data_IF_982948347170
#
_entry.id   IF_982948347170
#
_cell.length_a   1.000
_cell.length_b   1.000
_cell.length_c   1.000
_cell.angle_alpha   90.00
_cell.angle_beta   90.00
_cell.angle_gamma   90.00
#
_symmetry.space_group_name_H-M   'P 1'
#
loop_
_entity.id
_entity.type
_entity.pdbx_description
1 polymer ?
#
# COMPACT_ATOMS: atom_id res chain seq x y z
N UNK A 1 1.00 -29.32 -16.87
CA UNK A 1 0.21 -28.56 -16.11
C UNK A 1 0.23 -27.21 -16.48
N UNK A 2 -0.82 -26.47 -17.66
CA UNK A 2 -0.05 -25.28 -17.72
C UNK A 2 -1.07 -24.06 -16.40
N UNK A 3 0.22 -23.42 -16.34
CA UNK A 3 -0.01 -22.15 -15.40
C UNK A 3 -1.08 -20.99 -15.99
N UNK A 4 -2.29 -20.73 -15.92
CA UNK A 4 -2.66 -20.00 -16.52
C UNK A 4 -2.68 -18.76 -15.26
N UNK A 5 -2.38 -17.64 -15.88
CA UNK A 5 -2.21 -16.15 -15.25
C UNK A 5 -3.15 -15.93 -14.45
N UNK A 6 -3.31 -15.83 -12.86
CA UNK A 6 -4.05 -15.28 -11.94
C UNK A 6 -4.98 -14.18 -12.46
N UNK A 7 -6.11 -14.38 -13.58
CA UNK A 7 -6.83 -13.05 -13.97
C UNK A 7 -8.26 -12.94 -12.15
N UNK A 8 -7.89 -11.54 -12.16
CA UNK A 8 -8.95 -11.01 -10.69
C UNK A 8 -10.34 -10.99 -11.49
N UNK A 9 -11.22 -12.07 -10.41
CA UNK A 9 -12.58 -12.35 -11.04
C UNK A 9 -13.35 -10.79 -9.53
N UNK A 10 -13.13 -9.99 -10.14
CA UNK A 10 -14.52 -9.32 -9.31
C UNK A 10 -15.32 -9.11 -10.05
N UNK A 11 -16.88 -9.23 -9.10
CA UNK A 11 -18.22 -9.43 -9.48
C UNK A 11 -18.63 -7.72 -8.83
N UNK A 12 -19.10 -6.78 -9.40
CA UNK A 12 -19.73 -6.25 -8.95
C UNK A 12 -20.13 -5.24 -10.26
N UNK A 13 -21.75 -5.71 -10.34
CA UNK A 13 -22.79 -5.01 -11.30
C UNK A 13 -23.49 -3.43 -11.19
N UNK A 14 -22.65 -2.57 -11.24
CA UNK A 14 -23.31 -1.28 -11.38
C UNK A 14 -22.35 -0.24 -11.91
N UNK A 15 -23.14 0.13 -13.13
CA UNK A 15 -22.42 1.60 -14.65
C UNK A 15 -22.25 2.38 -13.50
N UNK A 16 -21.29 2.67 -12.72
CA UNK A 16 -21.10 4.44 -12.87
C UNK A 16 -19.67 4.61 -13.09
N UNK A 17 -19.17 5.34 -13.95
CA UNK A 17 -17.78 5.92 -14.76
C UNK A 17 -16.84 6.06 -13.86
N UNK A 18 -16.59 5.80 -12.53
CA UNK A 18 -15.52 6.02 -11.90
C UNK A 18 -15.43 4.47 -11.22
N UNK A 19 -15.39 3.27 -11.75
CA UNK A 19 -15.38 1.73 -11.43
C UNK A 19 -14.49 1.22 -11.64
N UNK A 20 -13.24 1.72 -12.71
CA UNK A 20 -12.19 0.91 -12.96
C UNK A 20 -10.92 0.86 -12.44
N UNK A 21 -11.07 1.46 -11.24
CA UNK A 21 -9.91 2.13 -9.81
C UNK A 21 -9.38 1.32 -9.06
N UNK A 22 -8.45 0.21 -8.90
CA UNK A 22 -8.92 -0.82 -8.09
C UNK A 22 -8.66 -0.17 -6.97
N UNK A 23 -7.88 0.68 -6.68
CA UNK A 23 -8.09 1.88 -5.11
C UNK A 23 -9.15 2.70 -4.69
N UNK A 24 -9.72 3.03 -5.49
CA UNK A 24 -11.29 4.04 -4.84
C UNK A 24 -12.17 2.11 -4.40
N UNK A 25 -11.64 1.73 -5.80
CA UNK A 25 -13.11 0.40 -5.48
C UNK A 25 -12.78 -0.47 -4.22
N UNK A 26 -11.81 -0.72 -3.86
CA UNK A 26 -11.50 -1.55 -2.96
C UNK A 26 -11.19 -0.74 -1.31
N UNK A 27 -10.53 0.19 -1.30
CA UNK A 27 -10.34 1.26 -0.07
C UNK A 27 -11.26 2.61 -0.16
N UNK A 28 -12.23 2.81 -0.73
CA UNK A 28 -12.87 4.27 -1.18
C UNK A 28 -12.20 5.06 -1.87
N UNK A 29 -12.70 6.51 -2.05
CA UNK A 29 -12.46 7.37 -2.80
C UNK A 29 -11.51 8.28 -1.84
N UNK A 30 -11.25 8.18 -1.11
CA UNK A 30 -10.61 9.01 0.09
C UNK A 30 -9.07 7.96 0.36
N UNK A 31 -8.81 7.36 -0.09
CA UNK A 31 -7.20 6.04 0.37
C UNK A 31 -6.31 6.94 0.00
N UNK A 32 -5.45 7.16 0.85
CA UNK A 32 -4.02 7.69 0.46
C UNK A 32 -2.58 6.32 0.93
N UNK A 33 -1.45 6.96 0.37
CA UNK A 33 -0.05 5.99 0.51
C UNK A 33 -0.11 6.01 1.61
N UNK A 34 0.11 4.79 2.30
CA UNK A 34 1.02 4.55 3.87
C UNK A 34 2.41 4.91 3.30
N UNK A 35 3.13 3.93 2.58
CA UNK A 35 4.04 3.89 2.50
C UNK A 35 4.38 3.55 0.86
N UNK A 36 5.74 4.63 0.51
CA UNK A 36 6.09 4.33 -1.25
C UNK A 36 7.37 4.12 -0.85
N UNK A 37 7.77 2.59 -1.42
CA UNK A 37 9.50 2.66 -1.21
C UNK A 37 10.10 1.17 -1.93
N UNK A 38 11.20 0.96 -1.85
CA UNK A 38 11.97 0.32 -3.23
C UNK A 38 12.55 -1.11 -2.13
N UNK A 39 12.44 -2.56 -2.83
CA UNK A 39 12.89 -3.73 -2.04
C UNK A 39 13.78 -3.86 -2.94
N UNK A 40 15.03 -4.26 -2.82
CA UNK A 40 16.02 -5.10 -3.69
C UNK A 40 16.66 -6.38 -2.95
N UNK A 41 15.93 -7.55 -3.55
CA UNK A 41 15.99 -8.81 -2.78
C UNK A 41 17.43 -9.36 -3.18
N UNK A 42 18.74 -9.53 -3.11
CA UNK A 42 19.99 -10.13 -3.65
C UNK A 42 19.95 -11.62 -3.44
N UNK A 43 20.54 -11.87 -4.45
CA UNK A 43 21.46 -13.22 -4.14
C UNK A 43 21.58 -13.74 -2.60
N UNK A 44 20.95 -14.70 -2.00
CA UNK A 44 21.80 -15.25 -0.68
C UNK A 44 20.52 -14.59 0.76
N UNK A 45 19.52 -13.79 -0.23
CA UNK A 45 18.71 -13.11 1.10
C UNK A 45 18.34 -14.29 2.38
N UNK A 46 17.86 -13.32 3.40
CA UNK A 46 17.50 -14.21 4.56
C UNK A 46 15.46 -13.26 4.35
N UNK A 47 15.04 -14.76 4.11
CA UNK A 47 13.41 -14.32 3.78
C UNK A 47 13.13 -13.65 4.63
N UNK A 48 11.84 -12.61 5.30
CA UNK A 48 11.40 -12.10 6.20
C UNK A 48 10.43 -13.12 6.57
N UNK A 49 10.20 -13.00 7.65
CA UNK A 49 8.82 -13.58 8.67
C UNK A 49 7.62 -13.45 7.67
N UNK A 50 6.79 -14.32 7.41
CA UNK A 50 5.58 -14.32 6.89
C UNK A 50 5.06 -13.15 7.89
N UNK A 51 3.84 -12.58 7.37
CA UNK A 51 3.41 -11.27 8.22
C UNK A 51 2.13 -11.29 6.93
N UNK A 52 1.25 -10.16 7.67
CA UNK A 52 0.24 -9.62 7.15
C UNK A 52 0.65 -7.72 7.50
N UNK A 53 0.43 -7.17 6.66
CA UNK A 53 0.61 -6.12 6.65
C UNK A 53 0.17 -4.88 7.57
N UNK A 54 -1.30 -5.61 7.60
CA UNK A 54 -2.35 -5.23 8.56
C UNK A 54 -2.00 -5.93 10.29
N UNK A 55 -1.16 -6.60 10.47
CA UNK A 55 -0.79 -7.08 11.93
C UNK A 55 -0.47 -6.26 12.68
N UNK A 56 0.14 -5.20 12.42
CA UNK A 56 0.46 -3.84 13.42
C UNK A 56 -0.85 -3.30 13.83
N UNK A 57 -2.12 -3.58 13.06
CA UNK A 57 -3.02 -2.53 13.95
C UNK A 57 -3.79 -3.19 14.86
N UNK A 58 -4.31 -2.53 15.94
CA UNK A 58 -4.66 -2.84 16.92
C UNK A 58 -5.72 -2.29 17.26
N UNK A 59 -7.30 -2.89 17.88
CA UNK A 59 -6.99 -4.11 18.07
C UNK A 59 -7.13 -5.14 16.69
N UNK A 60 -6.41 -6.49 16.33
CA UNK A 60 -6.34 -6.80 14.91
C UNK A 60 -7.82 -6.72 14.59
N UNK A 61 -7.16 -6.25 13.58
CA UNK A 61 -9.05 -6.35 12.37
C UNK A 61 -8.83 -7.66 11.26
N UNK A 62 -9.44 -8.66 11.42
CA UNK A 62 -9.52 -8.91 10.06
C UNK A 62 -11.01 -9.08 9.07
N UNK A 63 -12.28 -8.70 9.37
CA UNK A 63 -13.21 -8.33 8.93
C UNK A 63 -13.23 -7.20 7.88
N UNK A 64 -12.59 -6.49 7.75
CA UNK A 64 -12.32 -4.87 6.95
C UNK A 64 -10.80 -4.96 6.37
N UNK A 65 -10.25 -4.96 5.12
CA UNK A 65 -9.58 -4.98 4.68
C UNK A 65 -8.96 -2.89 5.24
N UNK A 66 -8.04 -2.69 5.56
CA UNK A 66 -7.86 -1.59 5.94
C UNK A 66 -6.46 -0.86 4.57
N UNK A 67 -5.72 -1.74 4.04
CA UNK A 67 -4.86 -1.56 2.56
C UNK A 67 -4.83 -2.27 1.59
N UNK A 68 -3.93 -2.23 0.69
CA UNK A 68 -3.78 -2.58 -0.61
C UNK A 68 -2.75 -2.27 -0.74
N UNK A 69 -1.45 -3.45 -1.28
CA UNK A 69 -0.40 -3.68 -1.77
C UNK A 69 -0.46 -3.22 -3.37
N UNK A 70 0.35 -3.00 -3.94
CA UNK A 70 0.49 -2.96 -5.09
C UNK A 70 2.45 -2.68 -5.28
N UNK A 71 2.54 -4.03 -6.01
CA UNK A 71 4.35 -4.21 -6.25
C UNK A 71 4.47 -4.36 -7.77
N UNK A 72 5.68 -3.56 -8.05
CA UNK A 72 5.68 -3.48 -9.67
C UNK A 72 6.96 -4.19 -9.55
N UNK A 73 7.33 -4.97 -10.37
CA UNK A 73 8.42 -5.57 -10.73
C UNK A 73 8.78 -4.92 -11.57
N UNK A 74 10.46 -4.85 -11.53
CA UNK A 74 11.91 -4.00 -12.34
C UNK A 74 12.18 -5.47 -13.48
N UNK A 75 11.96 -6.22 -12.85
CA UNK A 75 12.72 -7.18 -13.56
C UNK A 75 11.69 -8.81 -13.69
N UNK A 76 12.16 -9.51 -14.60
CA UNK A 76 11.41 -10.47 -14.39
C UNK A 76 11.56 -11.43 -13.58
N UNK A 77 10.22 -11.52 -12.28
CA UNK A 77 10.49 -11.77 -11.22
C UNK A 77 10.10 -13.51 -10.85
N UNK A 78 10.84 -14.53 -10.54
CA UNK A 78 10.24 -16.03 -10.93
C UNK A 78 11.05 -16.39 -9.46
N UNK A 79 10.24 -17.47 -8.98
CA UNK A 79 10.24 -18.84 -7.65
C UNK A 79 12.03 -18.25 -7.29
N UNK A 80 12.96 -18.58 -8.50
CA UNK A 80 14.30 -18.77 -8.36
C UNK A 80 14.85 -17.20 -7.73
N UNK A 81 14.62 -15.87 -8.47
CA UNK A 81 14.85 -14.77 -7.66
C UNK A 81 14.51 -13.79 -6.77
N UNK A 82 13.49 -15.08 -6.46
CA UNK A 82 12.69 -14.25 -4.69
C UNK A 82 11.61 -13.88 -4.97
N UNK A 83 10.95 -14.23 -6.00
CA UNK A 83 9.29 -13.93 -5.91
C UNK A 83 8.56 -13.81 -4.75
N UNK A 84 7.67 -12.46 -4.34
CA UNK A 84 7.00 -12.44 -3.33
C UNK A 84 6.26 -13.70 -3.04
N UNK A 85 6.29 -14.81 -1.91
CA UNK A 85 5.70 -15.71 -1.20
C UNK A 85 4.23 -15.11 -0.88
N UNK A 86 3.54 -15.66 -1.34
CA UNK A 86 2.06 -15.86 -1.14
C UNK A 86 0.81 -17.06 -0.33
N UNK A 87 0.24 -16.42 0.78
CA UNK A 87 -0.80 -17.77 0.68
C UNK A 87 -2.23 -17.23 0.00
N UNK A 88 -2.81 -18.15 -0.82
CA UNK A 88 -3.74 -17.42 -2.02
C UNK A 88 -5.02 -17.91 -0.80
N UNK A 89 -5.58 -17.21 -0.71
CA UNK A 89 -7.14 -17.07 -0.03
C UNK A 89 -7.14 -16.72 1.54
N UNK A 90 -6.17 -16.89 2.21
CA UNK A 90 -5.61 -16.89 3.78
C UNK A 90 -6.35 -15.47 4.26
N UNK A 91 -6.51 -14.13 3.33
CA UNK A 91 -7.46 -12.72 3.68
C UNK A 91 -8.94 -13.07 3.91
N UNK A 92 -9.44 -14.23 3.66
CA UNK A 92 -10.91 -13.95 3.96
C UNK A 92 -11.38 -14.92 4.80
N UNK A 93 -10.38 -15.44 5.65
CA UNK A 93 -10.51 -15.59 7.34
C UNK A 93 -9.48 -16.21 8.02
N UNK A 94 -9.54 -16.38 9.52
CA UNK A 94 -8.54 -16.41 10.24
C UNK A 94 -7.74 -17.55 10.20
N UNK A 95 -7.09 -17.76 8.89
CA UNK A 95 -6.13 -19.09 8.55
C UNK A 95 -4.72 -18.25 8.93
N UNK A 96 -3.59 -18.76 9.56
CA UNK A 96 -2.75 -18.48 9.25
C UNK A 96 -1.75 -19.37 8.87
N UNK A 97 -0.34 -19.53 8.69
CA UNK A 97 0.39 -20.47 8.12
C UNK A 97 0.97 -21.13 9.55
N UNK A 98 0.96 -22.70 9.53
CA UNK A 98 1.64 -23.59 10.44
C UNK A 98 2.84 -22.95 11.12
N UNK A 99 4.05 -22.43 10.31
CA UNK A 99 5.05 -21.84 10.43
C UNK A 99 5.37 -20.81 10.12
N UNK A 100 5.51 -19.56 10.05
CA UNK A 100 5.63 -18.59 10.19
C UNK A 100 7.35 -18.54 9.79
N UNK A 101 7.95 -18.61 9.86
CA UNK A 101 9.68 -18.83 9.31
C UNK A 101 10.10 -19.45 8.35
N UNK A 102 8.88 -20.52 7.43
CA UNK A 102 9.17 -21.04 5.89
C UNK A 102 8.12 -20.47 5.19
N UNK A 103 8.11 -20.77 4.22
CA UNK A 103 7.57 -20.60 2.76
C UNK A 103 6.85 -21.79 2.71
N UNK A 104 6.64 -22.88 2.94
CA UNK A 104 6.38 -23.81 3.14
C UNK A 104 4.52 -23.64 2.57
N UNK A 105 4.30 -24.30 1.30
CA UNK A 105 2.53 -23.94 1.53
C UNK A 105 2.29 -22.83 0.89
N UNK A 106 2.82 -21.78 0.81
CA UNK A 106 3.08 -20.82 -0.01
C UNK A 106 3.11 -20.84 -1.61
N UNK A 107 2.82 -20.02 -2.49
CA UNK A 107 2.88 -19.77 -3.83
C UNK A 107 3.66 -18.73 -4.21
N UNK A 108 4.68 -18.46 -5.55
CA UNK A 108 5.51 -17.67 -5.67
C UNK A 108 4.27 -16.94 -7.16
N UNK A 109 4.84 -15.24 -6.56
CA UNK A 109 3.77 -14.77 -7.43
C UNK A 109 4.79 -14.08 -8.31
N UNK A 110 5.22 -14.93 -9.88
CA UNK A 110 5.84 -14.96 -10.37
C UNK A 110 5.45 -13.59 -11.47
N UNK A 111 6.29 -13.16 -12.39
CA UNK A 111 6.08 -12.25 -13.85
C UNK A 111 6.98 -11.90 -14.30
N UNK A 112 6.42 -11.40 -15.37
CA UNK A 112 8.03 -10.46 -16.77
C UNK A 112 7.56 -9.40 -15.60
N UNK A 113 9.24 -8.45 -16.35
CA UNK A 113 9.31 -7.27 -16.05
C UNK A 113 7.92 -5.96 -15.66
N UNK A 114 7.87 -5.42 -15.01
CA UNK A 114 6.29 -4.52 -15.83
C UNK A 114 5.21 -4.72 -14.79
N UNK A 115 5.31 -6.24 -14.84
CA UNK A 115 3.86 -7.16 -13.81
C UNK A 115 3.76 -5.94 -12.58
N UNK A 116 2.33 -5.78 -12.40
CA UNK A 116 2.18 -5.30 -10.90
C UNK A 116 1.01 -6.28 -10.26
N UNK A 117 1.91 -7.44 -8.95
CA UNK A 117 1.01 -7.47 -8.29
C UNK A 117 0.06 -6.84 -6.87
N UNK A 118 -1.04 -6.74 -7.15
CA UNK A 118 -1.85 -6.49 -5.73
C UNK A 118 -2.09 -7.41 -5.27
N UNK A 119 -2.43 -7.07 -4.28
CA UNK A 119 -2.98 -7.87 -2.91
C UNK A 119 -3.31 -7.06 -1.36
N UNK A 120 -4.14 -8.12 -1.27
CA UNK A 120 -5.47 -7.43 0.67
C UNK A 120 -4.15 -7.44 1.12
N UNK A 121 -3.95 -6.14 2.45
CA UNK A 121 -3.21 -6.12 3.06
C UNK A 121 -2.96 -7.83 4.41
N UNK A 122 -4.31 -8.10 4.35
CA UNK A 122 -4.45 -9.10 5.06
C UNK A 122 -4.02 -10.48 4.93
N UNK A 123 -3.35 -10.19 3.37
CA UNK A 123 -2.64 -11.85 2.67
C UNK A 123 -1.48 -11.70 3.40
N UNK A 124 -1.06 -13.29 3.89
CA UNK A 124 -0.41 -13.58 4.70
C UNK A 124 1.07 -13.60 3.02
N UNK A 125 1.91 -13.27 3.74
CA UNK A 125 3.03 -13.01 2.60
C UNK A 125 4.53 -13.10 3.00
N UNK A 126 5.60 -12.74 2.67
CA UNK A 126 6.86 -12.45 2.60
C UNK A 126 7.67 -12.15 1.40
N UNK A 127 8.88 -11.74 1.85
CA UNK A 127 9.80 -11.76 0.34
C UNK A 127 10.23 -13.19 0.58
N UNK A 128 9.83 -13.72 -0.94
CA UNK A 128 10.91 -14.88 -1.47
C UNK A 128 12.15 -15.11 -0.85
N UNK A 129 13.04 -16.39 -0.76
CA UNK A 129 14.55 -16.39 -1.26
C UNK A 129 14.99 -16.41 -2.48
N UNK A 130 15.72 -15.74 -2.67
CA UNK A 130 16.68 -14.98 -4.26
C UNK A 130 17.68 -16.31 -3.80
N UNK A 131 17.49 -17.27 -4.38
CA UNK A 131 18.56 -18.36 -4.77
C UNK A 131 19.32 -18.85 -6.10
N UNK A 132 19.32 -17.35 -6.68
CA UNK A 132 20.07 -17.12 -7.75
C UNK A 132 21.51 -17.17 -7.45
N UNK A 133 22.53 -17.48 -9.03
CA UNK A 133 24.15 -17.52 -8.19
C UNK A 133 24.75 -16.02 -7.89
N UNK A 134 26.13 -16.13 -7.42
CA UNK A 134 26.58 -14.61 -7.08
C UNK A 134 26.73 -14.01 -8.18
N UNK A 135 26.12 -12.84 -8.75
CA UNK A 135 26.58 -12.27 -10.24
C UNK A 135 24.82 -12.02 -10.95
N UNK A 136 24.09 -12.96 -10.35
CA UNK A 136 22.82 -13.15 -11.14
C UNK A 136 21.61 -12.08 -10.75
N UNK A 137 20.51 -11.77 -10.91
CA UNK A 137 19.44 -10.87 -11.20
C UNK A 137 19.01 -10.52 -10.21
N UNK A 138 19.85 -9.14 -9.61
CA UNK A 138 18.98 -8.62 -8.02
C UNK A 138 17.66 -8.45 -8.73
N UNK A 139 16.69 -8.76 -7.49
CA UNK A 139 15.09 -8.03 -7.33
C UNK A 139 14.27 -6.89 -7.49
N UNK A 140 15.06 -5.59 -7.86
CA UNK A 140 13.87 -4.85 -7.61
C UNK A 140 12.65 -4.62 -7.63
N UNK A 141 12.10 -4.35 -6.79
CA UNK A 141 10.80 -4.01 -6.84
C UNK A 141 10.18 -2.78 -6.31
N UNK A 142 9.36 -1.87 -6.55
CA UNK A 142 8.60 -1.07 -5.99
C UNK A 142 7.54 -1.07 -5.62
N UNK A 143 7.41 -0.70 -4.28
CA UNK A 143 6.08 -0.96 -3.48
C UNK A 143 5.60 0.58 -2.94
N UNK A 144 4.25 0.27 -3.40
CA UNK A 144 3.20 1.17 -2.97
C UNK A 144 2.16 0.26 -2.04
N UNK A 145 1.66 0.77 -0.75
CA UNK A 145 1.18 0.74 0.16
C UNK A 145 0.42 1.65 0.10
N UNK A 146 -1.07 1.30 0.04
CA UNK A 146 -2.12 2.30 0.09
C UNK A 146 -3.43 2.00 1.08
N UNK A 147 -3.74 2.87 1.84
CA UNK A 147 -4.75 2.47 3.38
C UNK A 147 -5.93 3.19 3.05
N UNK A 148 -6.84 3.13 3.90
CA UNK A 148 -8.24 3.47 4.04
C UNK A 148 -7.83 5.21 4.97
N UNK A 149 -8.94 5.91 4.47
CA UNK A 149 -8.40 7.13 4.92
C UNK A 149 -8.53 7.55 6.40
N UNK A 150 -8.80 6.66 7.24
CA UNK A 150 -9.14 6.89 8.75
C UNK A 150 -8.22 6.30 9.18
N UNK A 151 -7.14 5.74 8.30
CA UNK A 151 -5.92 4.79 8.73
C UNK A 151 -4.86 5.46 8.87
N UNK A 152 -3.74 5.74 9.67
CA UNK A 152 -2.68 6.50 10.28
C UNK A 152 -1.71 5.96 8.91
N UNK A 153 -0.98 6.85 7.70
CA UNK A 153 0.17 6.12 7.34
C UNK A 153 1.39 6.32 8.15
N UNK A 154 2.29 4.85 7.07
CA UNK A 154 3.13 4.52 8.34
C UNK A 154 4.48 5.34 7.78
N UNK A 155 4.74 5.75 6.53
CA UNK A 155 5.14 7.67 6.40
C UNK A 155 4.39 8.60 6.97
N UNK A 156 5.52 9.62 7.52
CA UNK A 156 4.59 11.19 7.27
C UNK A 156 5.30 11.93 6.11
N UNK A 157 4.60 11.05 4.75
CA UNK A 157 4.99 12.14 3.33
C UNK A 157 4.84 13.50 3.32
N UNK A 158 3.90 14.25 4.34
CA UNK A 158 4.06 15.70 4.43
C UNK A 158 5.04 16.09 5.34
N UNK A 159 5.92 15.35 5.71
CA UNK A 159 7.22 16.11 6.16
C UNK A 159 8.63 15.33 5.09
N UNK A 160 8.03 14.47 5.01
CA UNK A 160 9.49 13.73 3.71
C UNK A 160 9.12 14.74 2.32
N UNK A 161 8.30 14.69 2.19
CA UNK A 161 8.08 15.35 0.48
C UNK A 161 9.12 16.58 0.18
N UNK A 162 9.78 16.79 -0.32
CA UNK A 162 10.43 17.79 -0.49
C UNK A 162 9.46 18.67 -1.48
N UNK A 163 9.39 19.99 -1.19
CA UNK A 163 8.76 21.57 -0.95
C UNK A 163 9.30 21.58 -3.05
N UNK A 164 9.39 21.59 -3.76
CA UNK A 164 9.84 21.54 -5.11
C UNK A 164 9.22 20.33 -5.94
N UNK A 165 9.55 19.26 -5.02
CA UNK A 165 8.35 18.02 -5.60
C UNK A 165 6.75 18.71 -5.39
N UNK A 166 6.73 18.37 -4.12
CA UNK A 166 4.72 18.89 -3.88
C UNK A 166 4.65 20.41 -4.85
N UNK A 167 5.21 21.23 -4.88
CA UNK A 167 4.63 21.97 -6.23
C UNK A 167 4.43 21.53 -7.64
N UNK A 168 4.57 20.68 -8.03
CA UNK A 168 5.07 19.73 -9.21
C UNK A 168 3.88 18.71 -9.10
N UNK A 169 3.27 18.47 -8.22
CA UNK A 169 1.80 17.59 -8.18
C UNK A 169 0.99 18.03 -8.34
N UNK A 170 0.26 17.34 -9.17
CA UNK A 170 -1.38 17.81 -9.55
C UNK A 170 -2.17 16.84 -8.15
N UNK A 171 -3.59 17.73 -7.77
CA UNK A 171 -4.47 17.39 -6.68
C UNK A 171 -4.09 15.48 -6.27
N UNK A 172 -4.70 15.04 -7.95
CA UNK A 172 -4.45 13.75 -7.77
C UNK A 172 -3.60 12.79 -6.82
N UNK A 173 -2.05 13.44 -6.97
CA UNK A 173 -1.27 12.48 -6.39
C UNK A 173 -0.68 13.36 -5.12
N UNK A 174 -1.26 14.72 -4.67
CA UNK A 174 -1.76 15.19 -3.74
C UNK A 174 -2.47 14.65 -2.51
N UNK A 175 -3.43 14.11 -3.30
CA UNK A 175 -4.46 13.18 -2.29
C UNK A 175 -4.16 12.19 -1.67
N UNK A 176 -3.06 11.17 -2.94
CA UNK A 176 -2.59 10.12 -2.29
C UNK A 176 -1.49 10.47 -1.60
N UNK A 177 -0.68 11.74 -1.40
CA UNK A 177 0.16 12.05 -0.29
C UNK A 177 -0.14 12.61 0.88
N UNK A 178 -2.16 12.14 1.09
CA UNK A 178 -2.53 12.69 2.30
C UNK A 178 -2.93 14.67 2.41
N UNK A 179 -2.77 15.03 1.32
CA UNK A 179 -2.89 16.25 1.64
C UNK A 179 -4.19 16.97 1.57
N UNK A 180 -5.02 15.69 0.68
CA UNK A 180 -6.55 16.21 0.46
C UNK A 180 -7.50 16.20 2.19
N UNK A 181 -7.66 17.42 2.22
CA UNK A 181 -8.93 17.42 3.70
C UNK A 181 -10.18 16.31 3.12
N UNK A 182 -10.55 15.71 4.37
CA UNK A 182 -11.51 14.96 4.13
C UNK A 182 -12.91 15.06 4.93
N UNK A 183 -14.22 14.92 5.09
CA UNK A 183 -15.05 15.17 6.52
C UNK A 183 -14.24 14.72 7.85
N UNK A 184 -14.14 15.83 8.66
CA UNK A 184 -13.39 15.37 10.19
C UNK A 184 -12.22 14.84 10.15
N UNK A 185 -11.39 14.67 9.19
CA UNK A 185 -9.82 14.33 8.77
C UNK A 185 -9.17 15.02 8.03
N UNK A 186 -7.33 15.50 8.43
CA UNK A 186 -6.39 16.18 8.00
C UNK A 186 -7.08 17.84 8.06
N UNK A 187 -7.26 18.38 8.72
CA UNK A 187 -7.32 19.78 8.60
C UNK A 187 -6.05 20.28 9.79
N UNK A 188 -5.54 21.41 9.42
CA UNK A 188 -5.02 22.32 9.97
C UNK A 188 -5.60 23.55 10.43
N UNK A 189 -5.20 23.95 11.79
CA UNK A 189 -5.45 24.97 12.24
C UNK A 189 -7.41 25.15 12.21
N UNK A 190 -7.88 24.04 12.35
CA UNK A 190 -9.25 23.92 12.14
C UNK A 190 -10.09 24.29 10.96
N UNK A 191 -8.91 24.48 9.75
CA UNK A 191 -10.17 24.73 8.65
C UNK A 191 -10.56 23.48 8.35
N UNK A 192 -11.59 23.75 8.08
CA UNK A 192 -12.64 22.32 7.87
C UNK A 192 -12.73 22.19 6.09
N UNK A 193 -12.93 23.54 5.08
CA UNK A 193 -13.24 23.52 4.07
C UNK A 193 -12.79 22.44 3.10
N UNK A 194 -13.59 21.49 2.16
CA UNK A 194 -13.02 20.50 1.54
C UNK A 194 -12.13 21.51 0.27
N UNK A 195 -10.50 21.13 0.54
CA UNK A 195 -9.52 21.54 -0.45
C UNK A 195 -8.49 20.78 0.48
N UNK A 196 -7.29 20.97 -0.12
CA UNK A 196 -5.72 20.38 -0.11
C UNK A 196 -5.08 21.39 0.85
N UNK A 197 -4.51 20.70 1.96
CA UNK A 197 -3.80 21.63 2.97
C UNK A 197 -2.70 21.75 2.15
N UNK A 198 -2.20 23.10 3.00
CA UNK A 198 -0.58 23.91 2.56
C UNK A 198 0.17 23.50 3.98
N UNK A 199 1.21 23.87 3.97
CA UNK A 199 2.38 23.47 4.33
C UNK A 199 2.31 25.50 4.89
N UNK A 200 1.90 25.07 6.71
CA UNK A 200 2.52 26.60 7.53
C UNK A 200 3.42 26.67 7.56
N UNK A 201 4.07 27.79 7.53
CA UNK A 201 5.56 28.38 7.73
C UNK A 201 5.59 28.58 9.17
N UNK A 202 4.80 29.32 9.81
CA UNK A 202 4.12 29.21 11.18
C UNK A 202 3.00 28.46 11.27
N UNK A 203 2.64 27.26 12.53
CA UNK A 203 1.26 27.11 12.61
C UNK A 203 1.01 27.78 13.98
N UNK A 204 1.72 28.54 15.17
CA UNK A 204 1.56 29.22 15.88
C UNK A 204 1.02 30.53 15.58
N UNK A 205 -0.20 31.14 16.28
CA UNK A 205 -0.59 32.48 15.92
C UNK A 205 -1.24 32.45 17.10
N UNK A 206 -1.81 33.91 17.52
CA UNK A 206 -2.74 34.53 18.15
C UNK A 206 -3.89 33.72 18.13
N UNK A 207 -4.67 33.66 19.77
CA UNK A 207 -5.86 32.70 20.03
C UNK A 207 -6.86 33.52 20.09
N UNK A 208 -7.26 32.92 18.67
CA UNK A 208 -8.82 33.81 18.27
C UNK A 208 -9.64 33.74 19.15
N UNK A 209 -9.96 34.20 20.48
CA UNK A 209 -11.05 34.21 20.90
C UNK A 209 -12.36 35.24 20.50
N UNK A 210 -12.40 35.57 19.43
CA UNK A 210 -14.02 36.06 19.08
C UNK A 210 -13.98 34.95 17.69
N UNK A 211 -15.31 34.54 17.98
CA UNK A 211 -16.07 33.92 17.53
C UNK A 211 -17.41 34.73 16.63
N UNK A 212 -17.20 35.40 15.43
CA UNK A 212 -18.12 36.39 14.70
C UNK A 212 -18.99 35.50 14.47
N UNK A 213 -20.54 34.92 14.98
CA UNK A 213 -20.90 34.48 14.30
C UNK A 213 -21.68 34.99 12.96
N UNK A 214 -21.27 34.54 11.75
CA UNK A 214 -22.50 34.92 10.90
C UNK A 214 -23.84 34.55 10.81
#
# INVERSE_FOLDING_TARGET
METKPLTYIGTSSTKEKNSYAIIPWFLGDHAHISTLSANITRPGNVPMQLHTDQSSKTPPQRELAMGLNISFYLVDTTNVNGATRVYPGSHKGNVAPGDIWTVEGSIPAEGPAGTAVVFDNRLWHTTGPNRATEGELERPVILLHFVRSFVRAGENHYLSLRKDVEAKLPDRQKAFFGFRKIPGMGSVEGNTAPSFVTRTESAIGELRVSYKSR
#
